data_IF_350343306378
#
_entry.id   IF_350343306378
#
_cell.length_a   1.000
_cell.length_b   1.000
_cell.length_c   1.000
_cell.angle_alpha   90.00
_cell.angle_beta   90.00
_cell.angle_gamma   90.00
#
_symmetry.space_group_name_H-M   'P 1'
#
loop_
_entity.id
_entity.type
_entity.pdbx_description
1 polymer ?
#
# COMPACT_ATOMS: atom_id res chain seq x y z
N UNK A 1 -2.66 17.13 -44.03
CA UNK A 1 -3.16 16.76 -42.61
C UNK A 1 -4.65 16.96 -42.61
N UNK A 2 -5.17 16.90 -42.41
CA UNK A 2 -6.69 17.65 -42.20
C UNK A 2 -6.78 18.19 -41.05
N UNK A 3 -7.57 19.52 -40.97
CA UNK A 3 -7.39 20.24 -39.51
C UNK A 3 -8.35 19.86 -39.09
N UNK A 4 -8.88 19.96 -37.88
CA UNK A 4 -10.13 19.53 -37.18
C UNK A 4 -10.88 20.45 -37.27
N UNK A 5 -12.37 20.45 -37.22
CA UNK A 5 -13.31 21.31 -37.25
C UNK A 5 -13.40 21.77 -35.77
N UNK A 6 -13.85 23.07 -35.31
CA UNK A 6 -14.06 23.98 -34.03
C UNK A 6 -15.11 22.93 -33.28
N UNK A 7 -15.56 22.19 -33.66
CA UNK A 7 -16.48 21.68 -32.75
C UNK A 7 -15.95 20.12 -32.28
N UNK A 8 -15.32 19.52 -33.42
CA UNK A 8 -14.34 18.31 -33.05
C UNK A 8 -13.32 18.48 -31.90
N UNK A 9 -12.62 19.49 -31.96
CA UNK A 9 -11.86 20.18 -31.07
C UNK A 9 -12.40 20.57 -29.75
N UNK A 10 -13.58 21.06 -29.79
CA UNK A 10 -14.10 21.70 -28.33
C UNK A 10 -14.66 20.02 -27.73
N UNK A 11 -14.92 18.79 -28.50
CA UNK A 11 -15.58 17.46 -27.76
C UNK A 11 -14.12 17.02 -27.35
N UNK A 12 -12.83 16.94 -28.19
CA UNK A 12 -11.87 16.29 -28.14
C UNK A 12 -11.37 17.03 -26.17
N UNK A 13 -11.47 18.34 -26.22
CA UNK A 13 -10.53 19.45 -25.61
C UNK A 13 -11.77 19.11 -23.50
N UNK A 14 -12.87 19.14 -24.50
CA UNK A 14 -14.16 18.40 -22.75
C UNK A 14 -13.40 17.13 -22.50
N UNK A 15 -13.56 16.10 -22.90
CA UNK A 15 -12.88 14.85 -22.75
C UNK A 15 -11.89 14.57 -22.21
N UNK A 16 -10.49 15.37 -22.50
CA UNK A 16 -9.22 15.48 -21.53
C UNK A 16 -9.74 16.56 -20.59
N UNK A 17 -10.70 17.14 -20.40
CA UNK A 17 -10.70 18.34 -19.18
C UNK A 17 -11.32 17.48 -18.34
N UNK A 18 -12.19 16.73 -18.56
CA UNK A 18 -13.02 15.83 -17.90
C UNK A 18 -11.87 14.64 -17.10
N UNK A 19 -11.09 13.74 -17.72
CA UNK A 19 -10.08 12.79 -17.43
C UNK A 19 -9.19 13.72 -15.98
N UNK A 20 -9.28 14.87 -16.68
CA UNK A 20 -7.94 16.06 -15.91
C UNK A 20 -9.23 16.36 -14.40
N UNK A 21 -9.98 16.32 -14.49
CA UNK A 21 -10.75 16.78 -12.90
C UNK A 21 -10.66 15.36 -11.95
N UNK A 22 -10.76 14.12 -12.70
CA UNK A 22 -10.60 12.96 -11.97
C UNK A 22 -9.28 12.64 -11.63
N UNK A 23 -8.28 13.24 -12.34
CA UNK A 23 -7.02 12.95 -11.81
C UNK A 23 -6.84 13.71 -10.62
N UNK A 24 -7.34 15.51 -10.73
CA UNK A 24 -7.09 16.37 -9.45
C UNK A 24 -8.16 15.44 -8.20
N UNK A 25 -9.19 14.90 -8.40
CA UNK A 25 -9.84 14.57 -7.38
C UNK A 25 -9.27 13.07 -6.70
N UNK A 26 -8.24 12.13 -7.98
CA UNK A 26 -7.81 10.65 -7.42
C UNK A 26 -6.41 11.50 -6.50
N UNK A 27 -5.69 12.42 -6.78
CA UNK A 27 -4.67 13.06 -6.39
C UNK A 27 -4.27 13.25 -4.82
N UNK A 28 -5.39 13.52 -3.84
CA UNK A 28 -5.23 13.59 -2.39
C UNK A 28 -5.65 12.60 -2.06
N UNK A 29 -6.45 11.64 -2.01
CA UNK A 29 -6.52 10.09 -2.12
C UNK A 29 -5.72 9.64 -1.76
N UNK A 30 -4.07 9.73 -3.19
CA UNK A 30 -3.08 8.91 -3.37
C UNK A 30 -2.15 9.68 -1.95
N UNK A 31 -2.50 10.87 -2.26
CA UNK A 31 -1.23 11.57 -1.31
C UNK A 31 -1.85 10.97 0.44
N UNK A 32 -3.05 11.23 0.73
CA UNK A 32 -3.36 10.29 1.92
C UNK A 32 -3.44 9.22 2.23
N UNK A 33 -3.15 8.19 1.46
CA UNK A 33 -2.97 6.59 0.99
C UNK A 33 -1.24 6.39 1.48
N UNK A 34 -0.65 7.05 0.93
CA UNK A 34 0.52 7.01 1.67
C UNK A 34 0.97 7.36 2.46
N UNK A 35 0.30 8.43 3.09
CA UNK A 35 0.12 8.84 4.89
C UNK A 35 -0.19 7.58 5.32
N UNK A 36 -1.21 7.11 5.13
CA UNK A 36 -1.87 5.57 6.14
C UNK A 36 -0.84 4.53 5.70
N UNK A 37 -0.56 4.24 4.41
CA UNK A 37 0.91 3.62 4.41
C UNK A 37 1.90 3.64 5.62
N UNK A 38 2.11 5.18 5.63
CA UNK A 38 3.89 5.38 6.36
C UNK A 38 3.30 4.89 7.66
N UNK A 39 1.99 5.35 8.03
CA UNK A 39 1.64 5.16 9.51
C UNK A 39 1.62 3.12 9.73
N UNK A 40 0.74 2.66 8.99
CA UNK A 40 1.02 1.38 9.08
C UNK A 40 1.71 0.41 9.27
N UNK A 41 3.32 1.39 8.56
CA UNK A 41 4.53 0.36 8.58
C UNK A 41 5.25 0.57 9.75
N UNK A 42 5.06 1.80 10.38
CA UNK A 42 5.23 2.03 11.94
C UNK A 42 4.07 1.10 12.88
N UNK A 43 3.38 0.83 12.37
CA UNK A 43 2.49 -0.31 13.14
C UNK A 43 3.21 -1.17 13.36
N UNK A 44 3.64 -1.82 11.65
CA UNK A 44 4.20 -3.29 11.41
C UNK A 44 5.62 -3.24 11.97
N UNK A 45 6.34 -2.03 12.16
CA UNK A 45 7.53 -2.32 12.82
C UNK A 45 7.82 -2.86 14.19
N UNK A 46 6.82 -2.20 15.08
CA UNK A 46 6.58 -2.46 16.61
C UNK A 46 6.28 -3.82 16.76
N UNK A 47 5.43 -4.27 16.01
CA UNK A 47 4.46 -5.93 16.17
C UNK A 47 6.35 -6.80 15.63
N UNK A 48 6.68 -6.41 14.31
CA UNK A 48 8.03 -7.27 14.24
C UNK A 48 9.19 -6.94 15.33
N UNK A 49 9.51 -5.96 16.19
CA UNK A 49 10.41 -5.98 17.00
C UNK A 49 9.52 -6.62 18.34
N UNK A 50 8.73 -6.71 18.59
CA UNK A 50 7.50 -7.46 19.35
C UNK A 50 8.05 -8.97 19.40
N UNK A 51 7.82 -9.31 17.97
CA UNK A 51 8.05 -10.56 17.26
C UNK A 51 9.49 -10.98 17.76
N UNK A 52 10.54 -10.52 16.99
CA UNK A 52 12.03 -10.65 17.16
C UNK A 52 12.32 -10.94 18.71
N UNK A 53 11.92 -10.14 19.90
CA UNK A 53 12.59 -9.67 21.44
C UNK A 53 11.77 -10.86 22.22
N UNK A 54 10.54 -10.64 21.82
CA UNK A 54 9.43 -11.05 23.36
C UNK A 54 8.52 -12.36 23.36
N UNK A 55 8.44 -12.42 21.95
CA UNK A 55 7.31 -13.14 21.88
C UNK A 55 8.05 -14.97 22.07
N UNK A 56 8.84 -15.25 21.87
CA UNK A 56 9.65 -16.46 22.09
C UNK A 56 9.68 -16.73 23.88
N UNK A 57 9.83 -15.51 24.56
CA UNK A 57 9.77 -15.98 25.54
C UNK A 57 8.37 -16.10 26.29
N UNK A 58 7.33 -15.02 26.15
CA UNK A 58 6.06 -15.02 26.68
C UNK A 58 5.57 -16.32 26.18
N UNK A 59 5.92 -16.74 24.66
CA UNK A 59 5.06 -18.14 24.33
C UNK A 59 5.69 -19.27 25.43
N UNK A 60 6.78 -19.61 25.25
CA UNK A 60 7.30 -20.63 26.85
C UNK A 60 6.81 -20.60 27.64
N UNK A 61 6.28 -19.21 28.45
CA UNK A 61 6.05 -18.80 29.75
C UNK A 61 4.48 -19.15 29.97
N UNK A 62 3.59 -18.62 28.63
CA UNK A 62 1.81 -19.64 28.58
C UNK A 62 2.14 -20.73 27.86
N UNK A 63 3.19 -21.65 27.76
CA UNK A 63 3.44 -23.28 27.44
C UNK A 63 3.38 -23.79 28.75
N UNK A 64 4.19 -22.70 29.55
CA UNK A 64 4.61 -23.47 31.19
C UNK A 64 3.56 -23.04 32.31
N UNK A 65 2.23 -22.68 31.79
CA UNK A 65 1.48 -22.04 32.54
C UNK A 65 1.24 -20.75 33.07
N UNK A 66 1.69 -20.19 32.63
CA UNK A 66 1.15 -18.82 32.89
C UNK A 66 0.23 -18.00 32.49
N UNK A 67 -0.68 -17.77 33.76
CA UNK A 67 -2.05 -17.62 33.30
C UNK A 67 -2.76 -16.37 32.85
N UNK A 68 -2.38 -16.15 31.20
CA UNK A 68 -3.04 -14.80 30.52
C UNK A 68 -4.52 -15.29 30.13
N UNK A 69 -4.94 -14.09 29.47
CA UNK A 69 -6.07 -14.10 28.67
C UNK A 69 -5.83 -14.06 27.00
N UNK A 70 -5.76 -14.88 26.15
CA UNK A 70 -5.65 -15.03 25.19
C UNK A 70 -7.16 -14.84 24.09
N UNK A 71 -8.00 -14.68 24.88
CA UNK A 71 -9.38 -13.71 23.94
C UNK A 71 -9.00 -12.57 23.12
N UNK A 72 -8.90 -12.51 21.75
CA UNK A 72 -9.58 -11.19 21.15
C UNK A 72 -11.43 -10.88 20.60
N UNK A 73 -10.89 -9.69 20.12
CA UNK A 73 -12.27 -9.23 19.87
C UNK A 73 -13.08 -9.66 18.31
N UNK A 74 -12.49 -10.57 17.51
CA UNK A 74 -12.58 -11.15 16.80
C UNK A 74 -11.35 -11.86 15.75
N UNK A 75 -10.49 -11.19 15.97
CA UNK A 75 -8.66 -11.57 15.42
C UNK A 75 -7.94 -12.83 15.99
N UNK A 76 -7.09 -13.37 15.03
CA UNK A 76 -6.55 -14.08 16.19
C UNK A 76 -5.38 -13.28 17.11
N UNK A 77 -5.14 -14.41 18.23
CA UNK A 77 -4.16 -13.74 19.14
C UNK A 77 -2.73 -13.76 18.46
N UNK A 78 -2.24 -12.81 18.54
CA UNK A 78 -0.92 -12.54 18.50
C UNK A 78 0.27 -13.71 19.01
N UNK A 79 -0.15 -14.69 20.04
CA UNK A 79 0.55 -15.50 20.82
C UNK A 79 0.28 -16.32 19.57
N UNK A 80 -0.78 -16.90 18.98
CA UNK A 80 -0.95 -17.76 17.70
C UNK A 80 0.00 -18.02 16.86
N UNK A 81 0.89 -19.17 16.92
CA UNK A 81 1.92 -19.63 16.04
C UNK A 81 2.19 -18.68 14.82
N UNK A 82 1.41 -18.86 14.02
CA UNK A 82 1.55 -17.87 12.71
C UNK A 82 0.61 -16.74 12.31
N UNK A 83 0.41 -15.74 13.32
CA UNK A 83 -0.88 -14.80 13.18
C UNK A 83 -0.07 -13.29 13.04
N UNK A 84 1.10 -13.40 13.57
CA UNK A 84 2.23 -12.42 13.07
C UNK A 84 2.91 -12.15 11.80
N UNK A 85 3.47 -13.80 11.87
CA UNK A 85 4.11 -14.48 10.47
C UNK A 85 3.10 -14.09 9.11
N UNK A 86 2.23 -14.33 9.45
CA UNK A 86 1.64 -14.29 7.90
C UNK A 86 1.07 -12.74 7.49
N UNK A 87 1.17 -12.05 9.08
CA UNK A 87 0.93 -9.95 8.96
C UNK A 87 2.02 -9.71 8.03
N UNK A 88 2.97 -10.02 8.35
CA UNK A 88 4.07 -9.85 7.81
C UNK A 88 4.15 -10.25 6.20
N UNK A 89 4.15 -11.41 5.91
CA UNK A 89 3.57 -11.46 4.81
C UNK A 89 2.65 -10.78 4.01
N UNK A 90 1.60 -10.76 4.21
CA UNK A 90 0.79 -9.88 4.00
C UNK A 90 1.37 -8.26 3.76
N UNK A 91 2.11 -8.28 4.86
CA UNK A 91 2.65 -6.64 4.50
C UNK A 91 3.80 -6.39 3.54
N UNK A 92 4.68 -7.48 2.90
CA UNK A 92 5.62 -7.51 2.44
C UNK A 92 4.72 -7.93 0.79
N UNK A 93 3.64 -8.39 0.44
CA UNK A 93 3.43 -8.57 -0.68
C UNK A 93 2.35 -7.22 -1.20
N UNK A 94 1.85 -6.46 -0.24
CA UNK A 94 1.17 -5.00 -0.24
C UNK A 94 2.38 -4.74 -0.92
N UNK A 95 3.43 -3.70 -0.15
CA UNK A 95 4.60 -3.18 -0.48
C UNK A 95 4.96 -3.34 -2.00
N UNK A 96 5.31 -4.70 -2.64
CA UNK A 96 5.79 -5.31 -3.58
C UNK A 96 4.35 -4.96 -4.95
N UNK A 97 3.68 -5.20 -4.27
CA UNK A 97 2.36 -4.50 -5.50
C UNK A 97 2.62 -2.75 -5.50
N UNK A 98 2.12 -1.96 -4.21
CA UNK A 98 2.74 -0.74 -4.57
C UNK A 98 3.82 -0.52 -5.37
N UNK A 99 5.48 -1.25 -4.98
CA UNK A 99 6.39 -0.45 -5.97
C UNK A 99 6.56 -1.28 -7.21
N UNK A 100 5.61 -2.37 -7.61
CA UNK A 100 4.94 -2.51 -9.07
C UNK A 100 4.74 -1.14 -9.74
N UNK A 101 3.29 -0.97 -8.93
CA UNK A 101 2.15 0.00 -9.30
C UNK A 101 2.79 1.45 -9.87
N UNK A 102 4.05 2.06 -8.79
CA UNK A 102 5.14 3.10 -9.27
C UNK A 102 5.91 2.75 -10.24
N UNK A 103 6.79 1.57 -10.24
CA UNK A 103 7.77 1.16 -11.67
C UNK A 103 7.11 1.35 -12.63
N UNK A 104 6.19 1.14 -13.38
CA UNK A 104 5.11 1.23 -14.35
C UNK A 104 4.62 2.59 -14.62
N UNK A 105 4.67 3.79 -13.66
CA UNK A 105 4.52 5.01 -14.10
C UNK A 105 5.56 5.40 -14.69
N UNK A 106 6.86 5.04 -13.58
CA UNK A 106 8.34 5.53 -14.29
C UNK A 106 9.27 4.99 -15.49
N UNK A 107 8.76 3.75 -15.57
CA UNK A 107 9.23 3.48 -16.67
C UNK A 107 8.60 4.39 -18.05
N UNK A 108 7.32 4.58 -18.33
CA UNK A 108 6.66 5.31 -19.03
C UNK A 108 7.49 6.44 -19.14
N UNK A 109 7.82 6.69 -18.25
CA UNK A 109 8.65 8.41 -18.41
C UNK A 109 9.51 8.33 -18.91
N UNK A 110 10.27 7.53 -18.74
CA UNK A 110 11.58 7.04 -19.42
C UNK A 110 12.09 6.39 -20.88
N UNK A 111 10.56 5.98 -21.23
CA UNK A 111 10.47 5.51 -23.22
C UNK A 111 9.96 6.83 -23.39
N UNK A 112 9.40 8.00 -23.08
CA UNK A 112 9.01 8.76 -23.79
C UNK A 112 9.95 10.26 -23.43
N UNK A 113 11.32 10.12 -22.62
CA UNK A 113 12.56 11.11 -22.92
C UNK A 113 13.30 10.37 -23.58
N UNK A 114 13.39 9.32 -24.16
CA UNK A 114 13.98 8.20 -24.90
C UNK A 114 13.94 8.84 -26.30
N UNK A 115 12.78 9.10 -26.81
CA UNK A 115 12.31 9.04 -28.22
C UNK A 115 12.41 10.38 -28.29
N UNK A 116 12.78 11.52 -27.54
CA UNK A 116 12.78 12.90 -28.03
C UNK A 116 14.30 13.14 -27.77
N UNK A 117 15.57 12.13 -28.43
CA UNK A 117 16.50 12.52 -28.56
C UNK A 117 17.06 12.42 -30.10
#
# INVERSE_FOLDING_TARGET
MNTPSAEQAQTRINEIQALYREWLRLKPKLEAAQEEWRQAAEVMRKLSAFYDREYLELHQAIENGLPVCLHTEGEYSVMSEDALWEAFGEQYELAWGWMRAAMKVLDRHGEHSQNDG
#
